data_IF_975330014708
#
_entry.id   IF_975330014708
#
_cell.length_a   1.000
_cell.length_b   1.000
_cell.length_c   1.000
_cell.angle_alpha   90.00
_cell.angle_beta   90.00
_cell.angle_gamma   90.00
#
_symmetry.space_group_name_H-M   'P 1'
#
loop_
_entity.id
_entity.type
_entity.pdbx_description
1 polymer ?
#
# COMPACT_ATOMS: atom_id res chain seq x y z
N UNK A 1 -30.61 3.42 30.94
CA UNK A 1 -30.18 2.25 30.07
C UNK A 1 -31.60 1.24 30.54
N UNK A 2 -32.27 1.28 29.54
CA UNK A 2 -33.25 -0.13 29.67
C UNK A 2 -32.49 -1.73 29.40
N UNK A 3 -32.90 -2.99 30.33
CA UNK A 3 -32.19 -3.91 30.49
C UNK A 3 -32.63 -4.62 29.74
N UNK A 4 -32.54 -4.61 28.37
CA UNK A 4 -32.35 -5.00 26.93
C UNK A 4 -31.00 -4.73 26.55
N UNK A 5 -30.65 -3.63 26.07
CA UNK A 5 -30.15 -2.87 26.04
C UNK A 5 -28.47 -2.94 26.90
N UNK A 6 -28.69 -2.91 27.56
CA UNK A 6 -27.62 -3.16 29.10
C UNK A 6 -27.29 -4.70 28.57
N UNK A 7 -27.73 -5.29 28.53
CA UNK A 7 -27.77 -6.48 27.93
C UNK A 7 -26.36 -6.89 27.05
N UNK A 8 -27.47 -6.43 25.92
CA UNK A 8 -27.07 -6.51 24.51
C UNK A 8 -25.48 -5.87 24.45
N UNK A 9 -25.49 -4.66 24.85
CA UNK A 9 -23.86 -4.44 25.12
C UNK A 9 -23.07 -4.84 26.38
N UNK A 10 -23.36 -5.43 27.10
CA UNK A 10 -23.04 -6.84 27.97
C UNK A 10 -21.76 -7.82 27.07
N UNK A 11 -23.04 -8.24 26.35
CA UNK A 11 -22.52 -9.53 25.21
C UNK A 11 -21.37 -9.19 24.31
N UNK A 12 -21.27 -7.71 23.83
CA UNK A 12 -19.90 -6.73 23.17
C UNK A 12 -18.57 -7.31 24.54
N UNK A 13 -17.82 -8.47 24.01
CA UNK A 13 -16.94 -8.64 24.96
C UNK A 13 -15.65 -9.11 24.09
N UNK A 14 -14.33 -8.15 24.22
CA UNK A 14 -13.51 -8.81 23.10
C UNK A 14 -12.55 -10.37 23.41
N UNK A 15 -12.78 -10.64 24.34
CA UNK A 15 -12.48 -12.15 24.20
C UNK A 15 -13.80 -13.33 23.69
N UNK A 16 -15.06 -13.02 23.82
CA UNK A 16 -16.05 -13.27 22.97
C UNK A 16 -16.19 -13.29 21.51
N UNK A 17 -15.35 -14.36 20.79
CA UNK A 17 -15.13 -14.08 19.52
C UNK A 17 -16.17 -14.33 18.42
N UNK A 18 -17.52 -14.58 19.09
CA UNK A 18 -19.11 -14.90 18.55
C UNK A 18 -19.62 -12.98 18.75
N UNK A 19 -20.33 -12.61 17.86
CA UNK A 19 -21.41 -11.56 18.16
C UNK A 19 -22.38 -11.62 17.22
N UNK A 20 -23.66 -11.92 17.69
CA UNK A 20 -25.55 -11.86 17.69
C UNK A 20 -25.41 -11.06 17.18
N UNK A 21 -26.35 -11.61 15.96
CA UNK A 21 -27.50 -10.49 15.13
C UNK A 21 -28.18 -9.99 16.12
N UNK A 22 -29.07 -10.29 16.58
CA UNK A 22 -30.09 -9.76 17.75
C UNK A 22 -29.02 -8.71 18.37
N UNK A 23 -27.83 -8.87 18.90
CA UNK A 23 -27.22 -7.63 20.34
C UNK A 23 -26.95 -6.83 19.15
N UNK A 24 -26.40 -6.68 17.78
CA UNK A 24 -26.08 -5.61 17.24
C UNK A 24 -27.69 -4.70 16.60
N UNK A 25 -28.72 -5.66 16.45
CA UNK A 25 -29.83 -5.17 16.27
C UNK A 25 -30.60 -4.21 17.61
N UNK A 26 -30.45 -5.08 18.82
CA UNK A 26 -31.02 -4.43 19.88
C UNK A 26 -30.62 -3.14 20.19
N UNK A 27 -28.74 -3.12 19.91
CA UNK A 27 -27.90 -1.27 20.29
C UNK A 27 -28.83 -0.61 19.39
N UNK A 28 -28.91 -0.96 17.69
CA UNK A 28 -29.12 0.03 16.64
C UNK A 28 -31.12 0.33 16.85
N UNK A 29 -31.72 -0.18 17.57
CA UNK A 29 -32.97 -0.14 17.52
C UNK A 29 -32.95 1.14 19.19
N UNK A 30 -32.23 1.28 19.55
CA UNK A 30 -31.90 2.06 20.67
C UNK A 30 -31.16 2.79 20.56
N UNK A 31 -30.43 3.69 19.72
CA UNK A 31 -29.50 4.71 19.12
C UNK A 31 -29.64 5.47 20.01
N UNK A 32 -30.09 5.86 20.43
CA UNK A 32 -30.63 7.46 21.22
C UNK A 32 -29.04 7.29 22.81
N UNK A 33 -30.08 6.32 23.22
CA UNK A 33 -29.12 5.73 24.80
C UNK A 33 -28.15 5.28 24.64
N UNK A 34 -28.36 4.10 23.28
CA UNK A 34 -26.66 3.68 23.34
C UNK A 34 -25.79 4.90 23.08
N UNK A 35 -25.93 5.73 22.33
CA UNK A 35 -25.12 7.03 21.57
C UNK A 35 -24.40 7.18 23.02
N UNK A 36 -25.31 8.01 23.57
CA UNK A 36 -25.22 8.98 25.00
C UNK A 36 -23.88 8.02 26.00
N UNK A 37 -24.36 6.21 26.31
CA UNK A 37 -24.00 5.49 27.00
C UNK A 37 -22.29 5.13 26.31
N UNK A 38 -21.90 5.27 25.18
CA UNK A 38 -20.78 5.11 24.31
C UNK A 38 -19.68 6.40 24.76
N UNK A 39 -20.75 7.40 24.57
CA UNK A 39 -19.53 8.68 24.57
C UNK A 39 -19.42 9.23 25.88
N UNK A 40 -20.28 8.28 27.07
CA UNK A 40 -19.96 7.97 28.65
C UNK A 40 -18.80 6.80 28.91
N UNK A 41 -18.72 6.07 28.36
CA UNK A 41 -17.74 5.10 27.97
C UNK A 41 -16.51 5.36 27.72
N UNK A 42 -16.42 6.64 26.77
CA UNK A 42 -15.11 7.32 26.51
C UNK A 42 -14.60 8.30 27.30
N UNK A 43 -15.49 8.75 27.88
CA UNK A 43 -14.95 9.63 29.09
C UNK A 43 -14.92 9.23 30.45
N UNK A 44 -15.50 8.10 30.55
CA UNK A 44 -14.58 7.43 31.56
C UNK A 44 -12.82 6.90 31.28
N UNK A 45 -12.95 6.30 30.10
CA UNK A 45 -11.61 5.93 29.62
C UNK A 45 -10.96 6.55 29.73
N UNK A 46 -11.05 7.92 29.27
CA UNK A 46 -10.15 9.51 29.67
C UNK A 46 -10.18 9.86 30.53
N UNK A 47 -11.02 10.05 31.41
CA UNK A 47 -10.64 9.90 32.80
C UNK A 47 -9.73 9.29 34.11
N UNK A 48 -9.81 7.72 33.53
CA UNK A 48 -9.13 6.92 34.15
C UNK A 48 -8.38 5.56 32.86
N UNK A 49 -7.31 6.16 32.14
CA UNK A 49 -6.86 5.80 31.06
C UNK A 49 -6.23 4.43 31.16
N UNK A 50 -5.74 4.77 32.20
CA UNK A 50 -5.08 2.60 32.76
C UNK A 50 -6.00 2.47 33.29
N UNK A 51 -7.38 2.45 33.14
CA UNK A 51 -8.46 1.54 34.09
C UNK A 51 -8.23 -0.12 33.92
N UNK A 52 -8.01 -0.69 34.96
CA UNK A 52 -8.32 -2.11 34.60
C UNK A 52 -10.13 -3.13 34.79
N UNK A 53 -10.67 -1.90 34.65
CA UNK A 53 -11.61 -2.18 34.09
C UNK A 53 -12.18 -2.64 32.84
N UNK A 54 -12.00 -3.71 32.53
CA UNK A 54 -12.09 -4.67 30.98
C UNK A 54 -13.83 -4.24 30.56
N UNK A 55 -14.71 -3.98 31.17
CA UNK A 55 -15.86 -3.33 31.03
C UNK A 55 -15.82 -2.17 30.26
N UNK A 56 -15.46 -1.39 30.84
CA UNK A 56 -15.34 0.05 30.41
C UNK A 56 -14.31 0.27 29.23
N UNK A 57 -13.68 -0.81 28.96
CA UNK A 57 -12.59 -1.09 28.24
C UNK A 57 -13.37 -1.73 26.96
N UNK A 58 -14.01 -2.78 26.99
CA UNK A 58 -14.52 -3.30 26.12
C UNK A 58 -15.89 -2.57 25.37
N UNK A 59 -16.54 -2.03 26.33
CA UNK A 59 -18.11 -1.16 25.98
C UNK A 59 -17.54 -0.08 25.23
N UNK A 60 -16.46 0.85 25.07
CA UNK A 60 -15.98 2.37 24.71
C UNK A 60 -15.28 1.59 23.62
N UNK A 61 -14.54 0.63 23.04
CA UNK A 61 -13.81 -0.04 22.24
C UNK A 61 -15.05 -0.66 20.94
N UNK A 62 -15.97 -1.46 21.55
CA UNK A 62 -17.19 -1.89 20.84
C UNK A 62 -17.99 -0.27 20.19
N UNK A 63 -18.44 0.60 21.27
CA UNK A 63 -19.05 1.63 21.08
C UNK A 63 -18.60 2.44 20.22
N UNK A 64 -17.17 2.79 19.91
CA UNK A 64 -16.87 3.77 18.78
C UNK A 64 -16.91 3.05 17.27
N UNK A 65 -17.07 1.74 17.56
CA UNK A 65 -17.56 1.40 15.72
C UNK A 65 -19.09 1.69 15.80
N UNK A 66 -20.35 1.53 16.75
CA UNK A 66 -21.52 2.23 16.55
C UNK A 66 -21.61 3.58 16.35
N UNK A 67 -20.73 4.48 17.41
CA UNK A 67 -20.22 5.50 16.90
C UNK A 67 -19.93 6.45 15.43
N UNK A 68 -19.29 5.48 14.69
CA UNK A 68 -18.71 5.90 13.59
C UNK A 68 -20.08 5.43 12.53
N UNK A 69 -20.45 4.38 12.85
CA UNK A 69 -21.74 3.75 12.07
C UNK A 69 -22.70 4.92 11.74
N UNK A 70 -23.07 5.46 12.70
CA UNK A 70 -23.88 6.33 13.33
C UNK A 70 -23.65 8.00 12.45
N UNK A 71 -22.23 8.11 12.48
CA UNK A 71 -21.70 9.60 12.33
C UNK A 71 -21.23 10.50 13.39
N UNK A 72 -21.00 10.00 14.42
CA UNK A 72 -21.28 10.81 15.64
C UNK A 72 -20.37 11.88 15.45
N UNK A 73 -20.25 12.31 15.38
CA UNK A 73 -18.65 13.41 15.07
C UNK A 73 -18.59 13.91 16.71
N UNK A 74 -19.21 13.93 17.47
CA UNK A 74 -18.96 14.25 19.49
C UNK A 74 -17.87 13.46 19.68
N UNK A 75 -17.49 11.98 19.28
CA UNK A 75 -17.08 11.12 19.62
C UNK A 75 -15.39 11.75 18.75
N UNK A 76 -14.85 12.26 18.10
CA UNK A 76 -13.78 11.98 17.21
C UNK A 76 -12.87 13.07 18.39
N UNK A 77 -12.92 14.19 18.86
CA UNK A 77 -11.70 14.79 19.87
C UNK A 77 -12.31 14.20 21.20
N UNK A 78 -12.89 12.99 21.62
CA UNK A 78 -12.31 12.01 22.53
C UNK A 78 -11.82 10.74 22.28
N UNK A 79 -12.15 10.19 21.02
CA UNK A 79 -11.14 9.07 20.38
C UNK A 79 -9.35 9.69 20.42
N UNK A 80 -9.40 10.94 19.58
CA UNK A 80 -8.28 11.69 19.89
C UNK A 80 -7.78 11.93 21.05
N UNK A 81 -8.18 12.31 21.80
CA UNK A 81 -7.71 12.44 23.00
C UNK A 81 -7.55 11.08 23.88
N UNK A 82 -8.18 10.24 24.03
CA UNK A 82 -7.18 8.64 23.81
C UNK A 82 -6.56 7.88 23.62
N UNK A 83 -6.03 8.13 22.30
CA UNK A 83 -4.86 8.22 21.15
C UNK A 83 -3.74 8.79 22.12
N UNK A 84 -3.60 9.93 22.13
CA UNK A 84 -2.56 10.74 23.20
C UNK A 84 -2.91 10.03 24.63
N UNK A 85 -3.36 10.18 25.59
CA UNK A 85 -3.64 10.00 26.42
C UNK A 85 -3.17 8.24 27.01
N UNK A 86 -3.42 7.30 26.14
CA UNK A 86 -2.82 6.04 26.01
C UNK A 86 -1.40 5.74 25.68
N UNK A 87 -0.49 6.32 25.08
CA UNK A 87 0.60 6.77 23.84
C UNK A 87 1.09 4.63 23.89
N UNK A 88 2.10 4.71 24.36
CA UNK A 88 2.28 3.35 24.06
C UNK A 88 1.48 2.22 24.59
N UNK A 89 0.44 2.58 25.64
CA UNK A 89 -0.74 1.03 25.89
C UNK A 89 -1.55 1.67 24.70
N UNK A 90 -1.87 2.21 24.24
CA UNK A 90 -3.10 2.37 23.14
C UNK A 90 -3.44 0.95 22.52
N UNK A 91 -2.43 0.06 22.42
CA UNK A 91 -2.71 -1.30 21.96
C UNK A 91 -3.55 -1.84 23.00
N UNK A 92 -3.90 -2.09 24.13
CA UNK A 92 -4.85 -2.44 25.54
C UNK A 92 -6.18 -2.21 25.20
N UNK A 93 -6.34 -1.26 24.46
CA UNK A 93 -7.54 -0.64 24.16
C UNK A 93 -7.98 -0.91 22.48
N UNK A 94 -7.11 -0.68 21.53
CA UNK A 94 -7.77 -1.22 20.26
C UNK A 94 -7.43 -2.23 20.07
N UNK A 95 -6.40 -3.16 20.18
CA UNK A 95 -5.19 -3.96 19.46
C UNK A 95 -5.05 -3.65 18.38
N UNK A 96 -4.82 -4.95 17.59
CA UNK A 96 -4.73 -4.63 16.12
C UNK A 96 -5.74 -3.94 14.96
N UNK A 97 -6.43 -3.49 16.06
CA UNK A 97 -8.05 -2.35 14.95
C UNK A 97 -7.16 -1.18 14.70
N UNK A 98 -5.83 -1.10 15.53
CA UNK A 98 -5.78 0.67 15.31
C UNK A 98 -5.33 0.78 14.23
N UNK A 99 -4.54 0.37 13.68
CA UNK A 99 -4.23 0.29 11.99
C UNK A 99 -5.41 -0.05 11.17
N UNK A 100 -5.92 -1.28 11.72
CA UNK A 100 -7.05 -2.16 10.41
C UNK A 100 -8.17 -1.45 10.01
N UNK A 101 -8.54 -0.23 11.56
CA UNK A 101 -10.13 0.03 11.66
C UNK A 101 -9.91 1.32 11.90
N UNK A 102 -9.34 2.02 12.52
CA UNK A 102 -9.40 3.35 12.78
C UNK A 102 -9.06 4.17 12.03
N UNK A 103 -8.54 3.76 10.55
CA UNK A 103 -8.68 5.36 9.62
C UNK A 103 -10.04 4.97 9.29
N UNK A 104 -10.99 4.00 9.02
CA UNK A 104 -12.10 4.52 8.70
C UNK A 104 -13.21 4.39 9.04
N UNK A 105 -13.59 4.24 10.76
CA UNK A 105 -13.99 5.01 11.84
C UNK A 105 -13.52 6.17 12.57
N UNK A 106 -12.47 6.79 12.40
CA UNK A 106 -11.84 8.17 12.25
C UNK A 106 -12.63 9.10 11.53
N UNK A 107 -12.15 8.68 10.02
CA UNK A 107 -13.51 8.96 8.70
C UNK A 107 -14.86 9.35 9.30
N UNK A 108 -15.75 8.57 9.88
CA UNK A 108 -16.95 8.61 9.74
C UNK A 108 -16.84 9.41 11.36
N UNK A 109 -16.45 9.60 12.09
CA UNK A 109 -16.22 10.16 13.26
C UNK A 109 -15.55 11.97 12.66
N UNK A 110 -15.15 12.11 11.65
CA UNK A 110 -14.73 13.57 11.31
C UNK A 110 -15.77 14.40 11.49
N UNK A 111 -15.16 15.58 12.15
CA UNK A 111 -16.59 16.80 12.57
C UNK A 111 -16.04 18.23 11.39
N UNK A 112 -14.83 17.60 10.69
CA UNK A 112 -14.67 18.96 9.53
C UNK A 112 -13.66 19.92 9.85
N UNK A 113 -13.25 19.62 11.18
CA UNK A 113 -12.40 20.27 11.86
C UNK A 113 -10.71 20.10 11.16
N UNK A 114 -10.28 20.81 9.93
CA UNK A 114 -8.96 20.16 9.70
C UNK A 114 -7.94 20.30 10.80
N UNK A 115 -7.78 21.51 11.08
CA UNK A 115 -6.38 21.20 12.15
C UNK A 115 -6.49 20.27 13.41
N UNK A 116 -7.90 20.16 13.83
CA UNK A 116 -7.65 18.90 14.75
C UNK A 116 -6.71 17.30 13.91
N UNK A 117 -7.17 17.09 12.71
CA UNK A 117 -6.37 16.20 11.84
C UNK A 117 -4.72 16.11 12.11
N UNK A 118 -4.63 17.55 11.22
CA UNK A 118 -3.19 18.06 11.71
C UNK A 118 -2.68 18.14 13.26
N UNK A 119 -3.02 18.35 14.23
CA UNK A 119 -2.56 18.03 14.97
C UNK A 119 -2.40 17.03 15.38
N UNK A 120 -3.12 15.81 15.18
CA UNK A 120 -3.29 13.97 15.59
C UNK A 120 -2.24 14.11 14.76
N UNK A 121 -1.86 13.90 13.58
CA UNK A 121 -0.88 13.49 13.06
C UNK A 121 0.71 13.77 13.66
N UNK A 122 0.77 15.19 13.90
CA UNK A 122 1.76 15.92 14.35
C UNK A 122 1.97 15.66 15.50
N UNK A 123 1.12 14.76 16.77
CA UNK A 123 1.74 14.34 17.98
C UNK A 123 2.59 13.13 18.26
N UNK A 124 3.91 14.07 18.92
CA UNK A 124 4.80 13.61 19.42
C UNK A 124 4.61 12.83 20.48
N UNK A 125 3.29 13.21 21.07
CA UNK A 125 3.24 12.39 22.98
C UNK A 125 2.76 11.07 22.17
N UNK A 126 1.98 10.83 21.01
CA UNK A 126 0.76 9.91 20.95
C UNK A 126 1.90 8.78 20.07
N UNK A 127 1.58 7.37 20.01
CA UNK A 127 2.15 6.55 19.72
C UNK A 127 2.22 6.35 18.21
N UNK A 128 3.11 6.05 17.61
CA UNK A 128 3.38 6.44 16.42
C UNK A 128 2.72 5.63 15.01
N UNK A 129 1.77 3.95 15.46
CA UNK A 129 0.98 3.70 14.15
C UNK A 129 -0.36 4.84 15.06
N UNK A 130 -0.43 5.52 16.15
CA UNK A 130 -1.95 6.23 16.44
C UNK A 130 -2.07 7.36 15.06
N UNK A 131 -0.87 7.37 15.11
CA UNK A 131 -0.77 9.02 14.47
C UNK A 131 -0.54 8.77 12.81
N UNK A 132 -0.67 7.34 12.48
CA UNK A 132 -0.99 7.30 10.92
C UNK A 132 -2.81 7.22 10.30
N UNK A 133 -3.59 6.94 11.10
CA UNK A 133 -4.98 7.40 10.59
C UNK A 133 -5.31 8.57 10.39
N UNK A 134 -5.17 9.63 11.61
CA UNK A 134 -4.88 10.83 10.76
C UNK A 134 -4.39 11.34 9.35
N UNK A 135 -3.10 10.75 9.23
CA UNK A 135 -2.21 10.50 7.74
C UNK A 135 -3.28 10.15 6.53
N UNK A 136 -3.91 9.01 6.88
CA UNK A 136 -4.91 8.42 5.96
C UNK A 136 -5.91 9.35 5.59
N UNK A 137 -6.27 9.81 6.75
CA UNK A 137 -7.63 10.78 6.10
C UNK A 137 -7.58 12.26 5.46
N UNK A 138 -6.03 12.48 5.84
CA UNK A 138 -5.69 13.60 5.19
C UNK A 138 -5.08 13.25 3.37
N UNK A 139 -4.68 12.15 2.92
CA UNK A 139 -4.37 11.55 2.14
C UNK A 139 -5.96 11.23 1.47
N UNK A 140 -6.89 10.48 1.98
CA UNK A 140 -8.20 10.34 1.22
C UNK A 140 -8.78 12.01 1.13
N UNK A 141 -8.57 13.17 1.73
CA UNK A 141 -8.89 14.67 1.53
C UNK A 141 -8.38 14.80 -0.03
N UNK A 142 -7.16 14.55 -0.04
CA UNK A 142 -6.34 15.20 -1.13
C UNK A 142 -7.01 14.38 -2.69
N UNK A 143 -6.85 13.08 -2.86
CA UNK A 143 -7.49 12.12 -3.59
C UNK A 143 -9.25 12.22 -4.08
N UNK A 144 -9.31 12.89 -3.06
CA UNK A 144 -11.60 13.31 -3.13
C UNK A 144 -11.63 14.88 -3.60
N UNK A 145 -9.93 15.38 -3.50
CA UNK A 145 -10.09 16.81 -4.40
C UNK A 145 -10.56 17.91 -3.10
N UNK A 146 -10.68 17.61 -2.14
CA UNK A 146 -11.02 18.48 -0.87
C UNK A 146 -9.88 19.19 -0.34
N UNK A 147 -9.08 18.66 -0.55
CA UNK A 147 -7.40 19.64 -0.25
C UNK A 147 -6.25 19.89 -1.72
N UNK A 148 -5.74 20.54 -1.62
CA UNK A 148 -4.71 21.06 -2.97
C UNK A 148 -3.61 20.25 -2.72
N UNK A 149 -2.64 19.91 -3.56
CA UNK A 149 -1.47 19.40 -3.70
C UNK A 149 -0.38 20.16 -2.83
N UNK A 150 -0.40 21.18 -3.34
CA UNK A 150 0.50 22.49 -2.42
C UNK A 150 -0.04 22.41 -0.72
N UNK A 151 -1.41 22.39 -0.56
CA UNK A 151 -1.92 22.23 1.10
C UNK A 151 -0.97 21.33 1.48
N UNK A 152 -1.11 19.63 1.17
CA UNK A 152 -0.54 18.46 1.25
C UNK A 152 0.60 18.31 1.71
N UNK A 153 1.57 19.68 0.15
CA UNK A 153 2.97 19.50 0.69
C UNK A 153 3.33 20.11 1.73
N UNK A 154 2.58 21.14 2.35
CA UNK A 154 2.89 22.07 3.21
C UNK A 154 3.42 21.68 4.99
N UNK A 155 1.64 20.92 4.65
CA UNK A 155 1.32 19.40 5.92
C UNK A 155 2.53 19.11 6.14
N UNK A 156 3.17 18.07 4.98
CA UNK A 156 4.57 17.19 5.53
C UNK A 156 5.79 17.49 5.19
N UNK A 157 5.75 19.22 4.86
CA UNK A 157 6.69 20.17 5.35
C UNK A 157 7.11 20.17 6.95
N UNK A 158 5.39 20.54 7.54
CA UNK A 158 5.58 20.60 9.15
C UNK A 158 6.08 19.02 9.51
N UNK A 159 5.55 18.30 9.37
CA UNK A 159 6.41 16.94 9.82
C UNK A 159 7.73 16.98 9.43
N UNK A 160 8.33 17.58 8.62
CA UNK A 160 9.93 17.45 8.56
C UNK A 160 10.80 18.10 9.50
N UNK A 161 9.87 18.81 10.31
CA UNK A 161 10.53 20.05 11.32
C UNK A 161 10.65 19.32 12.71
N UNK A 162 10.20 18.41 12.86
CA UNK A 162 10.27 17.64 14.20
C UNK A 162 11.53 17.07 14.26
N UNK A 163 12.03 17.14 15.28
CA UNK A 163 13.58 16.67 15.51
C UNK A 163 14.35 15.20 14.89
N UNK A 164 15.07 15.15 14.11
CA UNK A 164 15.54 13.74 13.87
C UNK A 164 15.47 12.57 15.37
N UNK A 165 15.87 13.57 16.14
CA UNK A 165 15.65 12.42 17.50
C UNK A 165 14.46 11.85 18.06
N UNK A 166 13.34 12.28 17.53
CA UNK A 166 11.82 12.59 17.94
C UNK A 166 11.34 12.09 16.59
N UNK A 167 12.06 11.80 15.22
CA UNK A 167 11.42 10.74 14.57
C UNK A 167 11.48 9.80 13.94
N UNK A 168 9.93 9.30 14.53
CA UNK A 168 9.43 8.30 14.58
C UNK A 168 9.51 8.23 13.34
N UNK A 169 10.57 6.48 12.85
CA UNK A 169 10.97 6.11 11.57
C UNK A 169 9.52 5.65 11.06
N UNK A 170 8.20 4.83 11.74
CA UNK A 170 7.30 4.40 11.08
C UNK A 170 6.38 5.42 10.61
N UNK A 171 6.05 6.26 10.88
CA UNK A 171 5.60 7.84 10.47
C UNK A 171 5.85 8.42 9.22
N UNK A 172 7.31 8.59 8.96
CA UNK A 172 8.08 8.99 8.21
C UNK A 172 7.94 7.78 6.87
N UNK A 173 7.93 6.58 7.51
CA UNK A 173 7.88 5.28 6.39
C UNK A 173 5.80 5.37 6.23
N UNK A 174 5.67 5.26 6.58
CA UNK A 174 3.58 5.79 6.01
C UNK A 174 3.49 7.28 4.60
N UNK A 175 4.12 7.93 5.56
CA UNK A 175 4.04 9.32 4.94
C UNK A 175 4.30 9.46 3.28
N UNK A 176 6.20 8.39 3.38
CA UNK A 176 6.74 8.11 1.45
C UNK A 176 5.83 7.29 0.89
N UNK A 177 4.82 6.09 1.57
CA UNK A 177 4.16 4.91 1.27
C UNK A 177 3.18 5.84 0.59
N UNK A 178 2.80 6.69 0.97
CA UNK A 178 1.28 7.80 0.81
C UNK A 178 1.45 8.53 0.05
N UNK A 179 2.47 9.34 -0.35
CA UNK A 179 3.10 9.77 -1.23
C UNK A 179 3.15 9.40 -2.96
N UNK A 180 3.48 8.21 -2.85
CA UNK A 180 4.02 7.27 -3.95
C UNK A 180 2.68 6.95 -4.45
N UNK A 181 1.59 6.24 -3.37
CA UNK A 181 0.36 6.01 -3.56
C UNK A 181 -0.66 7.17 -4.17
N UNK A 182 -0.28 8.13 -3.49
CA UNK A 182 -1.13 9.33 -4.14
C UNK A 182 0.14 9.92 -4.95
N UNK A 183 0.45 9.30 -6.08
CA UNK A 183 0.77 9.91 -7.48
C UNK A 183 1.79 10.91 -6.92
N UNK A 184 2.26 11.23 -5.58
CA UNK A 184 3.43 12.64 -6.09
C UNK A 184 4.63 12.57 -5.91
N UNK A 185 5.02 12.41 -7.40
CA UNK A 185 6.64 12.30 -7.96
C UNK A 185 7.35 13.43 -7.37
N UNK A 186 7.15 14.58 -7.09
CA UNK A 186 8.11 15.73 -6.75
C UNK A 186 8.65 15.41 -5.54
N UNK A 187 7.95 14.58 -4.91
CA UNK A 187 8.56 13.94 -3.18
C UNK A 187 9.58 12.80 -3.66
N UNK A 188 9.48 12.26 -4.60
CA UNK A 188 10.62 11.05 -4.72
C UNK A 188 12.46 11.66 -4.27
N UNK A 189 12.98 12.51 -4.59
CA UNK A 189 13.96 13.16 -4.22
C UNK A 189 14.65 13.11 -2.69
N UNK A 190 13.20 13.53 -1.94
CA UNK A 190 12.67 13.01 -0.09
C UNK A 190 12.85 12.04 -0.19
N UNK A 191 11.96 11.09 -0.55
CA UNK A 191 12.34 10.15 -0.02
C UNK A 191 13.23 9.31 -0.49
N UNK A 192 14.13 9.40 -1.86
CA UNK A 192 15.51 9.18 -1.79
C UNK A 192 16.79 9.55 -0.51
N UNK A 193 16.35 10.61 -0.12
CA UNK A 193 17.07 11.41 1.12
C UNK A 193 17.27 10.66 2.59
N UNK A 194 15.54 9.90 2.48
CA UNK A 194 15.39 9.30 3.92
C UNK A 194 15.98 8.27 3.75
N UNK A 195 16.04 7.60 2.41
CA UNK A 195 16.73 6.33 2.39
C UNK A 195 17.72 6.11 2.57
N UNK A 196 18.89 7.28 1.99
CA UNK A 196 20.33 7.51 2.25
C UNK A 196 20.74 7.85 3.92
N UNK A 197 19.62 8.30 4.46
CA UNK A 197 20.09 8.50 5.93
C UNK A 197 19.40 7.70 6.70
N UNK A 198 19.28 6.16 6.42
CA UNK A 198 18.57 5.21 7.10
C UNK A 198 17.65 5.53 8.06
N UNK A 199 16.74 6.09 7.50
CA UNK A 199 14.87 6.39 7.95
C UNK A 199 14.04 6.02 7.55
N UNK A 200 13.96 4.35 6.74
CA UNK A 200 13.59 3.61 6.00
C UNK A 200 14.59 2.39 5.82
N UNK A 201 13.73 1.32 6.96
CA UNK A 201 14.79 0.39 7.23
C UNK A 201 14.27 -0.28 5.40
N UNK A 202 14.75 -0.84 4.94
CA UNK A 202 14.28 -1.65 3.84
C UNK A 202 13.73 -3.16 4.23
N UNK A 203 14.14 -3.94 5.19
CA UNK A 203 13.72 -5.24 5.41
C UNK A 203 12.09 -4.99 5.96
N UNK A 204 11.38 -3.53 6.63
CA UNK A 204 10.20 -3.39 6.82
C UNK A 204 9.63 -2.93 5.57
N UNK A 205 9.71 -2.14 5.02
CA UNK A 205 9.16 -0.82 4.31
C UNK A 205 10.00 -1.37 2.94
N UNK A 206 10.66 -2.16 2.27
CA UNK A 206 10.82 -2.08 0.87
C UNK A 206 12.02 -1.47 0.65
N UNK A 207 12.68 -1.55 -0.47
CA UNK A 207 13.82 -0.56 -1.04
C UNK A 207 12.97 0.25 -1.97
N UNK A 208 13.74 1.56 -2.00
CA UNK A 208 13.63 2.67 -2.88
C UNK A 208 12.88 2.24 -4.12
N UNK A 209 13.48 1.17 -4.65
CA UNK A 209 12.47 1.12 -6.12
C UNK A 209 11.56 0.25 -5.90
N UNK A 210 10.82 -0.02 -4.73
CA UNK A 210 9.70 -0.78 -4.33
C UNK A 210 8.83 0.82 -4.37
N UNK A 211 8.87 1.39 -3.45
CA UNK A 211 8.37 3.06 -3.61
C UNK A 211 8.15 3.77 -5.31
N UNK A 212 9.35 3.68 -6.29
CA UNK A 212 9.17 3.94 -7.07
C UNK A 212 8.21 3.29 -8.05
N UNK A 213 8.10 1.97 -7.89
CA UNK A 213 7.20 0.69 -8.47
C UNK A 213 5.70 1.10 -8.41
N UNK A 214 5.05 1.16 -6.91
CA UNK A 214 4.49 1.90 -6.59
C UNK A 214 3.53 3.12 -7.08
N UNK A 215 4.36 4.46 -7.56
CA UNK A 215 4.04 5.56 -7.47
C UNK A 215 3.70 5.41 -9.15
N UNK A 216 3.89 4.67 -10.07
CA UNK A 216 3.29 3.76 -11.25
C UNK A 216 2.38 3.05 -11.29
N UNK A 217 2.01 2.56 -10.30
CA UNK A 217 1.06 1.45 -10.09
C UNK A 217 -0.41 1.54 -10.31
N UNK A 218 -0.85 0.81 -11.27
CA UNK A 218 -2.33 1.28 -11.25
C UNK A 218 -3.37 1.08 -10.33
N UNK A 219 -3.13 -0.22 -9.50
CA UNK A 219 -3.77 -0.45 -8.20
C UNK A 219 -4.45 1.07 -7.09
N UNK A 220 -3.53 1.83 -6.90
CA UNK A 220 -3.31 3.26 -6.46
C UNK A 220 -4.21 4.60 -7.14
N UNK A 221 -4.43 4.48 -8.38
CA UNK A 221 -5.11 5.15 -9.45
C UNK A 221 -6.34 5.98 -8.51
N UNK A 222 -7.04 4.45 -7.87
CA UNK A 222 -8.17 5.14 -7.55
C UNK A 222 -8.21 6.31 -5.59
N UNK A 223 -6.58 6.23 -5.35
CA UNK A 223 -6.51 6.63 -4.20
C UNK A 223 -7.31 6.63 -3.01
N UNK A 224 -7.58 5.05 -2.97
CA UNK A 224 -8.25 4.59 -1.65
C UNK A 224 -7.50 4.90 -0.45
N UNK A 225 -6.83 5.20 0.77
CA UNK A 225 -6.22 5.54 1.96
C UNK A 225 -7.09 5.13 3.07
N UNK A 226 -8.88 5.28 2.73
CA UNK A 226 -9.40 5.22 4.02
C UNK A 226 -10.88 4.26 3.37
N UNK A 227 -11.36 3.21 3.99
CA UNK A 227 -12.48 2.76 3.81
C UNK A 227 -13.70 3.47 3.98
N UNK A 228 -14.24 4.27 2.93
CA UNK A 228 -15.56 5.39 3.08
C UNK A 228 -16.76 4.68 3.02
N UNK A 229 -16.77 3.83 2.79
CA UNK A 229 -18.51 2.61 2.55
C UNK A 229 -18.47 2.04 4.31
N UNK A 230 -18.45 2.27 5.18
CA UNK A 230 -18.11 1.84 6.50
C UNK A 230 -19.40 1.04 6.99
N UNK A 231 -18.69 -0.55 7.13
CA UNK A 231 -20.45 -1.15 7.28
C UNK A 231 -19.73 -1.68 8.25
N UNK A 232 -20.54 -1.50 9.80
CA UNK A 232 -20.12 -1.92 11.20
C UNK A 232 -19.32 -3.78 11.18
N UNK A 233 -20.76 -4.87 10.47
CA UNK A 233 -20.59 -5.94 10.62
C UNK A 233 -19.34 -6.20 9.87
N UNK A 234 -18.78 -5.48 8.61
CA UNK A 234 -17.17 -5.73 7.65
C UNK A 234 -16.48 -5.06 8.57
N UNK A 235 -16.32 -4.60 9.58
CA UNK A 235 -15.48 -4.09 10.38
C UNK A 235 -15.07 -4.87 11.31
N UNK A 236 -15.81 -4.99 12.18
CA UNK A 236 -16.08 -6.05 13.05
C UNK A 236 -15.73 -7.72 12.70
N UNK A 237 -15.81 -7.99 11.29
CA UNK A 237 -15.80 -9.50 11.09
C UNK A 237 -14.15 -9.74 10.80
N UNK A 238 -13.57 -8.53 10.58
CA UNK A 238 -12.21 -8.71 10.12
C UNK A 238 -11.52 -9.32 12.10
N UNK A 239 -11.94 -9.33 12.97
CA UNK A 239 -11.69 -10.27 14.24
C UNK A 239 -12.75 -10.71 15.08
N UNK A 240 -14.08 -11.13 14.34
CA UNK A 240 -14.99 -11.60 15.02
C UNK A 240 -15.77 -12.26 14.19
N UNK A 241 -16.54 -13.20 14.93
CA UNK A 241 -17.56 -13.81 13.92
C UNK A 241 -18.76 -13.32 14.02
N UNK A 242 -19.54 -12.67 13.16
CA UNK A 242 -20.54 -12.46 13.10
C UNK A 242 -21.51 -12.98 12.57
N UNK A 243 -22.79 -13.46 13.45
CA UNK A 243 -23.79 -14.58 13.38
C UNK A 243 -24.63 -13.83 12.79
N UNK A 244 -25.06 -14.62 11.17
CA UNK A 244 -25.93 -14.39 10.00
C UNK A 244 -25.41 -13.80 9.08
N UNK A 245 -23.83 -13.33 9.61
CA UNK A 245 -23.14 -12.24 8.28
C UNK A 245 -23.01 -13.00 7.18
N UNK A 246 -23.32 -13.58 6.32
CA UNK A 246 -22.78 -14.52 4.90
C UNK A 246 -21.71 -13.06 4.30
N UNK A 247 -20.38 -13.29 4.12
CA UNK A 247 -19.64 -12.58 3.26
C UNK A 247 -20.56 -12.28 2.00
N UNK A 248 -20.61 -10.82 2.12
CA UNK A 248 -21.38 -10.25 0.42
C UNK A 248 -20.51 -10.38 0.03
N UNK A 249 -19.49 -11.43 -1.06
CA UNK A 249 -18.75 -11.22 -2.22
C UNK A 249 -17.98 -10.29 -1.84
N UNK A 250 -16.19 -10.29 -0.84
CA UNK A 250 -15.03 -9.79 -0.75
C UNK A 250 -14.56 -10.54 0.30
N UNK A 251 -13.36 -11.00 -0.35
CA UNK A 251 -12.71 -11.95 0.74
C UNK A 251 -11.56 -11.32 1.02
N UNK A 252 -11.22 -10.03 2.06
CA UNK A 252 -10.24 -8.91 2.89
C UNK A 252 -10.63 -9.75 4.30
N UNK A 253 -10.20 -10.57 4.04
CA UNK A 253 -9.84 -11.02 5.94
C UNK A 253 -7.89 -10.88 5.53
N UNK A 254 -7.88 -9.05 5.81
CA UNK A 254 -6.45 -8.69 6.39
C UNK A 254 -6.20 -9.50 7.22
N UNK A 255 -5.30 -10.73 7.72
CA UNK A 255 -4.73 -11.39 8.85
C UNK A 255 -3.04 -10.70 8.45
N UNK A 256 -2.87 -9.49 8.91
CA UNK A 256 -1.44 -8.90 9.05
C UNK A 256 -0.74 -9.34 10.00
N UNK A 257 -1.55 -10.52 10.63
CA UNK A 257 -0.17 -11.40 11.47
C UNK A 257 0.73 -12.20 10.55
N UNK A 258 0.04 -12.91 9.53
CA UNK A 258 0.84 -13.65 8.50
C UNK A 258 0.82 -12.94 6.92
N UNK A 259 1.10 -11.76 7.38
CA UNK A 259 2.04 -11.27 5.52
C UNK A 259 3.23 -11.93 5.53
N UNK A 260 3.20 -12.90 4.65
CA UNK A 260 3.95 -13.39 3.65
C UNK A 260 3.39 -12.54 2.17
N UNK A 261 3.78 -11.43 1.91
CA UNK A 261 3.71 -10.96 0.48
C UNK A 261 3.56 -11.78 -0.60
N UNK A 262 4.50 -13.03 -0.47
CA UNK A 262 4.61 -13.85 -1.52
C UNK A 262 2.99 -14.77 -2.09
N UNK A 263 2.79 -15.20 -1.00
CA UNK A 263 1.63 -16.20 -0.37
C UNK A 263 0.31 -15.73 -1.26
N UNK A 264 0.14 -14.34 -0.71
CA UNK A 264 -1.55 -12.98 -1.09
C UNK A 264 -1.21 -13.12 -2.52
N UNK A 265 -0.24 -12.87 -3.34
CA UNK A 265 0.09 -12.97 -4.92
C UNK A 265 -0.78 -14.27 -5.65
N UNK A 266 0.21 -15.92 -4.96
CA UNK A 266 -0.21 -16.45 -5.58
C UNK A 266 -1.97 -16.69 -4.99
N UNK A 267 -2.54 -17.02 -3.91
CA UNK A 267 -3.73 -17.06 -4.03
C UNK A 267 -4.99 -16.60 -4.86
N UNK A 268 -4.58 -14.80 -5.05
CA UNK A 268 -5.32 -14.01 -5.80
C UNK A 268 -5.50 -15.09 -7.30
N UNK A 269 -4.58 -15.28 -8.03
CA UNK A 269 -4.27 -15.83 -9.34
C UNK A 269 -5.01 -17.35 -9.31
N UNK A 270 -5.36 -17.83 -7.73
CA UNK A 270 -6.43 -19.48 -8.49
C UNK A 270 -8.23 -18.51 -8.53
N UNK A 271 -8.62 -17.49 -8.18
CA UNK A 271 -9.70 -17.02 -8.07
C UNK A 271 -10.40 -16.54 -8.87
N UNK A 272 -9.37 -16.44 -10.80
CA UNK A 272 -10.40 -16.17 -11.47
C UNK A 272 -10.15 -17.22 -12.16
N UNK A 273 -11.46 -17.85 -12.59
CA UNK A 273 -11.48 -19.24 -13.52
C UNK A 273 -11.40 -18.35 -14.61
N UNK A 274 -9.63 -18.93 -15.18
CA UNK A 274 -9.49 -18.62 -17.01
C UNK A 274 -10.49 -19.57 -17.50
N UNK A 275 -11.36 -18.48 -18.44
CA UNK A 275 -12.73 -19.43 -19.66
C UNK A 275 -12.04 -20.07 -20.63
N UNK A 276 -10.55 -20.22 -21.08
CA UNK A 276 -9.89 -20.85 -21.46
C UNK A 276 -8.87 -22.16 -21.00
N UNK A 277 -8.81 -22.14 -19.28
CA UNK A 277 -8.68 -23.54 -19.34
C UNK A 277 -8.36 -24.81 -19.35
N UNK A 278 -9.38 -25.02 -20.32
CA UNK A 278 -9.58 -26.46 -21.18
C UNK A 278 -9.63 -26.39 -22.45
N UNK A 279 -9.24 -25.10 -23.13
CA UNK A 279 -8.84 -25.34 -24.65
C UNK A 279 -7.64 -25.67 -24.69
N UNK A 280 -7.37 -26.89 -25.68
CA UNK A 280 -6.44 -27.31 -26.31
C UNK A 280 -5.91 -26.71 -27.34
N UNK A 281 -4.10 -26.47 -27.54
CA UNK A 281 -3.85 -25.53 -28.34
C UNK A 281 -3.86 -25.49 -29.82
N UNK A 282 -4.59 -26.86 -30.50
CA UNK A 282 -4.79 -27.15 -31.51
C UNK A 282 -6.17 -26.68 -31.61
N UNK A 283 -7.56 -26.50 -30.62
CA UNK A 283 -8.64 -25.96 -30.88
C UNK A 283 -9.30 -24.93 -31.10
N UNK A 284 -10.42 -24.29 -31.69
CA UNK A 284 -10.96 -23.74 -32.27
C UNK A 284 -10.77 -22.63 -31.16
N UNK A 285 -10.16 -21.43 -31.43
CA UNK A 285 -10.19 -20.43 -30.45
C UNK A 285 -12.02 -19.90 -29.97
N UNK A 286 -11.92 -19.83 -28.85
CA UNK A 286 -13.52 -19.65 -28.50
C UNK A 286 -14.00 -18.27 -28.48
N UNK A 287 -13.09 -17.15 -28.74
CA UNK A 287 -13.46 -16.11 -29.27
C UNK A 287 -14.28 -15.94 -30.62
N UNK A 288 -14.80 -16.78 -31.04
CA UNK A 288 -15.14 -17.15 -32.53
C UNK A 288 -15.06 -16.72 -33.54
N UNK A 289 -13.14 -16.53 -33.61
CA UNK A 289 -12.53 -15.73 -34.80
C UNK A 289 -12.22 -17.09 -35.94
N UNK A 290 -12.73 -18.59 -35.25
CA UNK A 290 -12.96 -19.99 -36.65
C UNK A 290 -11.23 -20.12 -36.73
N UNK A 291 -10.40 -19.64 -36.20
CA UNK A 291 -8.75 -19.61 -35.72
C UNK A 291 -8.51 -20.57 -34.74
N UNK A 292 -7.35 -22.25 -35.21
CA UNK A 292 -7.04 -22.34 -34.15
C UNK A 292 -6.60 -21.65 -32.91
N UNK A 293 -6.70 -22.01 -31.71
CA UNK A 293 -6.14 -21.43 -30.22
C UNK A 293 -4.58 -20.93 -30.40
N UNK A 294 -3.58 -21.59 -31.11
CA UNK A 294 -2.34 -21.65 -30.96
C UNK A 294 -2.06 -20.41 -32.36
N UNK A 295 -2.99 -19.97 -32.64
CA UNK A 295 -3.07 -18.64 -33.86
C UNK A 295 -3.73 -17.78 -33.50
N UNK A 296 -4.61 -17.35 -32.61
CA UNK A 296 -4.80 -16.54 -32.04
C UNK A 296 -4.78 -16.15 -30.74
N UNK A 297 -5.00 -16.72 -29.60
CA UNK A 297 -4.50 -16.14 -28.41
C UNK A 297 -3.20 -16.88 -27.61
N UNK A 298 -3.14 -18.06 -28.27
CA UNK A 298 -2.06 -18.79 -27.76
C UNK A 298 -0.81 -18.30 -27.74
N UNK A 299 0.09 -16.72 -28.65
CA UNK A 299 0.94 -16.57 -29.26
C UNK A 299 1.24 -15.00 -28.78
N UNK A 300 0.53 -14.41 -27.49
CA UNK A 300 1.19 -13.38 -26.84
C UNK A 300 2.34 -13.51 -26.06
N UNK A 301 3.00 -14.94 -25.95
CA UNK A 301 3.58 -15.73 -24.91
C UNK A 301 4.80 -15.92 -25.83
N UNK A 302 5.04 -15.99 -27.28
CA UNK A 302 6.01 -16.64 -27.92
C UNK A 302 6.18 -16.00 -29.01
N UNK A 303 7.33 -15.00 -29.55
CA UNK A 303 7.68 -14.64 -30.49
C UNK A 303 9.13 -14.12 -30.39
N UNK A 304 10.06 -14.45 -29.72
CA UNK A 304 11.53 -14.31 -29.83
C UNK A 304 12.26 -15.22 -30.22
N UNK A 305 12.46 -15.33 -31.78
CA UNK A 305 13.72 -16.13 -32.86
C UNK A 305 14.31 -14.87 -33.51
N UNK A 306 15.59 -14.44 -32.98
CA UNK A 306 16.19 -13.66 -33.56
C UNK A 306 17.92 -13.94 -32.69
N UNK A 307 18.58 -14.46 -33.81
CA UNK A 307 20.27 -15.50 -33.32
C UNK A 307 20.89 -13.50 -33.00
N UNK A 308 20.86 -13.73 -31.56
CA UNK A 308 22.24 -13.28 -31.09
C UNK A 308 22.15 -13.32 -29.83
N UNK A 309 23.18 -14.39 -29.35
CA UNK A 309 23.83 -14.01 -27.82
C UNK A 309 23.44 -14.18 -26.42
N UNK A 310 22.52 -15.31 -26.14
CA UNK A 310 23.34 -15.34 -24.54
C UNK A 310 22.02 -14.75 -23.50
N UNK A 311 21.12 -13.88 -23.97
CA UNK A 311 19.63 -13.09 -23.06
C UNK A 311 18.62 -13.59 -22.74
N UNK A 312 17.93 -14.58 -24.39
CA UNK A 312 16.96 -15.09 -25.13
C UNK A 312 16.19 -16.23 -23.94
N UNK A 313 16.41 -16.51 -22.63
CA UNK A 313 16.20 -17.42 -21.71
C UNK A 313 16.01 -17.51 -20.56
N UNK A 314 15.54 -15.92 -20.22
CA UNK A 314 15.15 -16.12 -19.07
C UNK A 314 13.79 -16.10 -18.64
N UNK A 315 13.50 -17.40 -18.09
CA UNK A 315 11.84 -18.07 -17.87
C UNK A 315 11.16 -16.11 -16.93
N UNK A 316 12.34 -16.50 -15.56
CA UNK A 316 11.25 -15.59 -15.14
C UNK A 316 11.61 -13.55 -15.55
N UNK A 317 11.82 -13.59 -16.41
CA UNK A 317 12.17 -12.11 -16.97
C UNK A 317 10.63 -11.31 -17.23
N UNK A 318 9.47 -12.03 -17.41
CA UNK A 318 8.07 -11.59 -16.99
C UNK A 318 7.65 -11.33 -15.65
N UNK A 319 8.24 -12.40 -14.86
CA UNK A 319 7.99 -12.45 -13.14
C UNK A 319 8.55 -10.99 -12.67
N UNK A 320 9.92 -10.68 -12.87
CA UNK A 320 10.65 -9.46 -12.48
C UNK A 320 10.14 -8.68 -13.06
N UNK A 321 9.80 -8.33 -14.74
CA UNK A 321 9.30 -6.91 -15.02
C UNK A 321 7.43 -7.16 -14.60
N UNK A 322 6.63 -7.82 -13.92
CA UNK A 322 5.54 -7.61 -13.29
C UNK A 322 5.24 -6.33 -12.88
N UNK A 323 5.86 -5.46 -11.61
CA UNK A 323 6.06 -4.60 -11.22
C UNK A 323 6.62 -3.13 -11.75
N UNK A 324 7.55 -3.29 -13.41
CA UNK A 324 7.77 -2.41 -13.86
C UNK A 324 7.36 -1.68 -14.38
N UNK A 325 6.92 -0.54 -14.58
CA UNK A 325 5.94 0.57 -15.08
C UNK A 325 5.93 0.41 -16.42
N UNK A 326 4.31 -0.01 -17.05
CA UNK A 326 4.00 0.03 -18.44
C UNK A 326 4.71 0.63 -19.34
N UNK A 327 5.65 0.76 -20.25
CA UNK A 327 5.94 1.50 -21.32
C UNK A 327 5.16 1.05 -22.70
N UNK A 328 5.32 2.33 -23.59
CA UNK A 328 4.09 2.91 -24.88
C UNK A 328 5.57 2.27 -25.93
N UNK A 329 6.83 2.05 -25.05
CA UNK A 329 7.52 1.40 -26.23
C UNK A 329 8.13 0.15 -25.50
N UNK A 330 9.16 -0.74 -26.56
CA UNK A 330 9.90 -1.78 -26.18
C UNK A 330 11.32 -1.30 -26.11
N UNK A 331 11.96 -0.99 -24.20
CA UNK A 331 13.09 -0.60 -24.23
C UNK A 331 14.46 -1.60 -24.84
N UNK A 332 14.06 -2.70 -25.40
CA UNK A 332 15.18 -3.25 -26.34
C UNK A 332 15.47 -2.99 -27.29
N UNK A 333 14.43 -2.43 -28.29
CA UNK A 333 14.33 -2.12 -29.26
C UNK A 333 13.52 -0.89 -29.93
N UNK A 334 13.58 -0.16 -28.87
CA UNK A 334 13.18 0.95 -29.09
C UNK A 334 11.70 1.47 -30.02
N UNK A 335 11.25 0.39 -30.00
CA UNK A 335 9.77 0.45 -31.11
C UNK A 335 8.74 0.43 -30.27
N UNK A 336 8.00 0.91 -30.84
CA UNK A 336 6.29 1.45 -30.74
C UNK A 336 5.50 0.35 -30.01
N UNK A 337 4.44 0.23 -28.92
CA UNK A 337 4.08 -0.57 -28.15
C UNK A 337 2.45 -0.09 -29.06
N UNK A 338 2.12 -0.95 -30.36
CA UNK A 338 0.48 -0.71 -30.82
C UNK A 338 -0.37 -1.18 -29.84
N UNK A 339 -0.42 -2.21 -28.79
CA UNK A 339 -1.19 -2.36 -28.03
C UNK A 339 -1.52 -1.38 -26.48
N UNK A 340 -0.63 -0.43 -26.46
CA UNK A 340 -0.34 0.37 -25.44
C UNK A 340 -1.29 1.52 -25.91
N UNK A 341 -2.25 2.10 -24.15
CA UNK A 341 -3.12 3.19 -24.73
C UNK A 341 -2.91 3.68 -23.38
N UNK A 342 -2.90 4.83 -23.17
CA UNK A 342 -2.66 6.00 -22.12
C UNK A 342 -3.58 5.99 -21.80
N UNK A 343 -4.29 5.73 -20.11
CA UNK A 343 -5.41 6.57 -19.18
C UNK A 343 -5.57 7.64 -18.77
N UNK A 344 -6.41 8.45 -19.48
CA UNK A 344 -6.26 9.51 -18.94
C UNK A 344 -6.06 10.01 -17.72
N UNK A 345 -4.82 11.23 -17.47
CA UNK A 345 -4.63 12.42 -16.31
C UNK A 345 -3.77 11.34 -15.53
N UNK A 346 -3.43 10.13 -15.69
CA UNK A 346 -2.07 9.47 -15.32
C UNK A 346 -0.87 9.86 -15.86
N UNK A 347 0.17 9.66 -14.76
CA UNK A 347 1.41 9.30 -14.85
C UNK A 347 2.50 8.30 -15.33
N UNK A 348 3.42 8.67 -16.23
CA UNK A 348 3.80 7.64 -16.96
C UNK A 348 5.14 7.98 -16.84
N UNK A 349 6.52 7.23 -16.65
CA UNK A 349 7.90 7.07 -16.69
C UNK A 349 8.43 8.24 -17.86
N UNK A 350 7.25 8.12 -18.87
CA UNK A 350 7.72 8.40 -20.70
C UNK A 350 7.12 10.15 -20.43
N UNK A 351 6.61 10.58 -19.06
CA UNK A 351 6.11 12.05 -19.02
C UNK A 351 7.31 13.01 -18.05
N UNK A 352 8.51 11.74 -17.55
CA UNK A 352 9.20 12.51 -16.89
C UNK A 352 10.53 11.74 -17.30
N UNK A 353 11.00 10.86 -17.86
CA UNK A 353 12.21 10.27 -18.59
C UNK A 353 12.38 10.29 -20.24
N UNK A 354 13.27 10.77 -20.72
CA UNK A 354 13.55 10.01 -22.26
C UNK A 354 13.58 8.50 -22.06
N UNK A 355 13.27 7.84 -23.16
CA UNK A 355 13.38 6.32 -23.72
C UNK A 355 14.73 6.08 -23.26
N UNK A 356 15.84 7.04 -24.04
CA UNK A 356 17.12 6.13 -22.97
C UNK A 356 17.30 5.89 -22.07
N UNK A 357 16.96 6.86 -20.80
CA UNK A 357 17.03 7.03 -19.57
C UNK A 357 16.05 5.70 -18.94
N UNK A 358 14.80 5.35 -19.79
CA UNK A 358 14.14 4.52 -19.05
C UNK A 358 14.78 2.93 -19.66
N UNK A 359 15.78 2.52 -20.98
CA UNK A 359 15.92 1.86 -21.51
C UNK A 359 17.03 1.51 -20.60
N UNK A 360 18.58 2.05 -19.91
CA UNK A 360 19.39 2.02 -19.05
C UNK A 360 18.53 1.51 -17.29
N UNK A 361 17.62 2.19 -17.03
CA UNK A 361 16.76 2.10 -15.91
C UNK A 361 16.56 0.20 -15.75
N UNK A 362 15.75 0.37 -17.11
CA UNK A 362 14.92 -1.44 -17.23
C UNK A 362 16.10 -1.86 -17.56
N UNK A 363 16.98 -2.33 -17.54
CA UNK A 363 17.95 -3.35 -17.84
C UNK A 363 19.10 -3.36 -16.04
N UNK A 364 19.17 -1.84 -15.30
CA UNK A 364 19.44 -2.29 -14.43
C UNK A 364 18.79 -2.90 -12.96
N UNK A 365 16.83 -2.25 -13.12
CA UNK A 365 16.19 -3.17 -12.72
C UNK A 365 16.26 -4.33 -12.84
N UNK A 366 16.31 -5.16 -14.25
CA UNK A 366 16.38 -6.39 -14.56
C UNK A 366 17.37 -7.29 -13.99
N UNK A 367 18.43 -6.30 -13.61
CA UNK A 367 19.73 -7.16 -13.08
C UNK A 367 19.27 -6.98 -11.42
N UNK A 368 18.67 -6.00 -10.85
CA UNK A 368 18.95 -6.12 -9.31
C UNK A 368 17.46 -6.65 -9.01
N UNK A 369 16.17 -6.19 -9.59
CA UNK A 369 14.78 -6.61 -9.22
C UNK A 369 14.69 -8.26 -8.58
N UNK A 370 16.04 -9.16 -9.78
CA UNK A 370 15.86 -10.82 -9.21
C UNK A 370 16.95 -10.86 -8.01
N UNK A 371 16.95 -10.32 -6.99
CA UNK A 371 17.68 -10.24 -5.50
C UNK A 371 16.74 -10.40 -5.13
N UNK A 372 15.55 -10.43 -4.72
CA UNK A 372 14.75 -10.95 -3.65
C UNK A 372 15.24 -11.86 -2.98
N UNK A 373 16.18 -11.42 -1.72
CA UNK A 373 17.19 -11.98 -0.66
C UNK A 373 16.21 -13.61 -0.23
N UNK A 374 15.23 -13.37 0.00
CA UNK A 374 14.58 -14.88 0.78
C UNK A 374 14.10 -15.80 -0.21
N UNK A 375 14.18 -15.72 -1.84
CA UNK A 375 13.88 -16.83 -3.11
C UNK A 375 15.51 -16.88 -3.43
N UNK A 376 16.55 -15.86 -3.64
CA UNK A 376 18.19 -16.56 -3.77
C UNK A 376 18.57 -17.16 -2.93
N UNK A 377 18.76 -16.64 -1.68
CA UNK A 377 19.53 -18.21 -0.30
C UNK A 377 18.71 -19.70 -0.86
N UNK A 378 17.64 -19.79 -1.48
CA UNK A 378 17.22 -21.27 -1.49
C UNK A 378 17.41 -21.98 -2.86
N UNK A 379 18.33 -21.07 -3.86
CA UNK A 379 18.75 -21.45 -5.08
C UNK A 379 19.81 -23.17 -4.99
N UNK A 380 19.74 -23.12 -6.03
CA UNK A 380 20.74 -24.44 -6.07
C UNK A 380 22.49 -23.65 -6.74
N UNK A 381 23.48 -23.56 -6.12
CA UNK A 381 25.02 -23.38 -6.42
C UNK A 381 24.76 -23.03 -8.04
N UNK A 382 24.30 -23.75 -8.89
CA UNK A 382 24.30 -23.77 -10.36
C UNK A 382 23.28 -22.67 -10.64
N UNK A 383 21.94 -22.86 -10.35
CA UNK A 383 21.39 -21.45 -10.14
C UNK A 383 21.43 -19.95 -9.77
N UNK A 384 22.62 -19.84 -8.51
CA UNK A 384 22.87 -18.79 -8.18
C UNK A 384 24.00 -18.32 -8.97
N UNK A 385 24.70 -19.18 -9.77
CA UNK A 385 26.04 -19.06 -10.66
C UNK A 385 25.00 -18.84 -12.04
N UNK A 386 23.47 -19.51 -12.67
CA UNK A 386 23.20 -18.55 -13.64
C UNK A 386 22.24 -17.20 -13.27
N UNK A 387 21.77 -17.24 -12.30
CA UNK A 387 21.73 -15.21 -12.16
C UNK A 387 23.04 -14.58 -12.06
N UNK A 388 24.11 -14.87 -11.72
CA UNK A 388 25.10 -13.37 -11.26
C UNK A 388 25.54 -13.61 -12.98
N UNK A 389 25.98 -14.55 -14.16
CA UNK A 389 25.72 -14.34 -15.14
C UNK A 389 24.96 -13.78 -15.78
N UNK A 390 23.43 -13.83 -15.74
CA UNK A 390 21.81 -12.75 -16.09
C UNK A 390 22.66 -11.38 -15.93
N UNK A 391 22.70 -11.30 -14.53
CA UNK A 391 22.94 -9.92 -13.62
C UNK A 391 24.24 -9.32 -14.38
N UNK A 392 24.95 -9.72 -14.96
CA UNK A 392 26.03 -8.99 -15.35
C UNK A 392 26.07 -8.76 -16.80
N UNK A 393 25.07 -9.84 -17.83
CA UNK A 393 24.72 -9.77 -19.02
C UNK A 393 23.62 -8.30 -19.42
N UNK A 394 22.76 -7.92 -18.06
CA UNK A 394 21.89 -6.90 -17.81
C UNK A 394 22.95 -5.59 -17.97
N UNK A 395 23.56 -5.71 -16.48
CA UNK A 395 24.48 -4.38 -16.32
C UNK A 395 25.62 -4.48 -17.24
N UNK A 396 25.71 -5.07 -18.21
CA UNK A 396 26.47 -4.66 -19.14
C UNK A 396 26.12 -4.06 -20.51
N UNK A 397 24.41 -4.19 -20.69
CA UNK A 397 23.91 -3.77 -21.54
C UNK A 397 23.46 -1.82 -20.99
N UNK A 398 22.87 -1.94 -19.69
CA UNK A 398 23.13 -0.77 -19.09
C UNK A 398 24.11 0.03 -19.22
N UNK A 399 24.86 -0.42 -19.29
CA UNK A 399 26.52 0.35 -19.13
C UNK A 399 27.01 0.74 -20.46
N UNK A 400 26.71 0.14 -21.56
CA UNK A 400 27.19 0.73 -22.94
C UNK A 400 25.94 1.70 -23.67
N UNK A 401 24.46 1.37 -22.67
CA UNK A 401 23.70 2.53 -23.24
C UNK A 401 23.69 3.91 -22.12
N UNK A 402 24.54 3.55 -20.93
CA UNK A 402 24.72 4.36 -20.10
C UNK A 402 26.09 5.42 -20.89
N UNK A 403 27.40 4.66 -21.32
CA UNK A 403 28.31 5.35 -21.67
C UNK A 403 28.10 6.25 -23.10
N UNK A 404 27.51 5.98 -23.72
CA UNK A 404 27.00 6.11 -25.08
C UNK A 404 26.03 7.73 -24.50
N UNK A 405 24.72 7.73 -23.62
CA UNK A 405 24.23 8.82 -23.39
C UNK A 405 25.19 9.77 -22.01
N UNK A 406 25.89 9.33 -21.79
CA UNK A 406 26.86 10.76 -21.00
C UNK A 406 27.96 11.43 -21.99
N UNK A 407 27.56 10.90 -23.03
CA UNK A 407 28.68 11.29 -24.39
C UNK A 407 28.35 12.27 -25.10
N UNK A 408 26.84 11.78 -25.54
CA UNK A 408 25.65 12.52 -26.42
C UNK A 408 25.71 13.34 -25.58
N UNK A 409 24.87 13.31 -24.37
CA UNK A 409 24.21 14.81 -23.16
C UNK A 409 25.53 15.37 -23.14
N UNK A 410 26.34 15.20 -22.30
CA UNK A 410 27.78 15.92 -22.53
C UNK A 410 27.61 15.89 -21.20
N UNK A 411 27.18 14.88 -20.27
CA UNK A 411 26.88 14.90 -18.78
C UNK A 411 28.87 14.89 -18.14
N UNK A 412 29.02 15.85 -17.12
CA UNK A 412 30.54 15.82 -16.35
C UNK A 412 30.71 14.41 -15.53
N UNK A 413 29.70 14.20 -14.58
CA UNK A 413 29.99 13.29 -13.15
C UNK A 413 28.64 12.05 -13.66
N UNK A 414 28.64 11.55 -12.53
CA UNK A 414 27.51 10.23 -12.58
C UNK A 414 26.45 11.17 -11.33
N UNK A 415 26.99 12.04 -10.88
CA UNK A 415 26.03 13.18 -10.10
C UNK A 415 25.01 13.42 -10.77
N UNK A 416 25.44 14.23 -11.55
CA UNK A 416 25.24 14.87 -12.93
C UNK A 416 23.84 13.70 -13.54
N UNK A 417 24.03 12.61 -13.88
CA UNK A 417 23.49 11.71 -14.24
C UNK A 417 22.31 11.35 -13.49
N UNK A 418 22.63 11.52 -12.18
CA UNK A 418 21.89 10.70 -11.27
C UNK A 418 20.55 11.69 -11.38
N UNK A 419 20.91 13.23 -10.92
CA UNK A 419 20.26 13.89 -10.75
C UNK A 419 18.92 14.59 -11.99
N UNK A 420 19.22 13.78 -13.23
CA UNK A 420 18.72 13.36 -14.51
C UNK A 420 17.58 12.50 -15.07
N UNK A 421 18.67 11.54 -14.79
CA UNK A 421 18.14 10.26 -15.30
C UNK A 421 17.83 8.92 -14.83
N UNK A 422 18.29 8.93 -13.83
CA UNK A 422 18.46 7.82 -12.71
C UNK A 422 16.47 7.69 -11.88
N UNK A 423 15.97 6.05 -12.15
CA UNK A 423 14.86 5.99 -12.09
C UNK A 423 14.86 5.71 -10.18
N UNK A 424 14.92 3.88 -10.88
CA UNK A 424 14.63 3.00 -9.79
C UNK A 424 16.39 3.13 -8.92
N UNK A 425 17.50 3.15 -9.59
CA UNK A 425 18.68 3.11 -9.33
C UNK A 425 20.11 3.91 -9.49
N UNK A 426 20.81 4.57 -8.65
CA UNK A 426 21.59 5.63 -8.88
C UNK A 426 23.19 4.69 -9.74
N UNK A 427 23.60 5.28 -10.08
CA UNK A 427 24.92 4.87 -11.17
C UNK A 427 25.98 4.38 -9.79
N UNK A 428 26.11 4.78 -9.09
CA UNK A 428 27.14 4.37 -8.36
C UNK A 428 26.36 3.02 -7.38
N UNK A 429 25.59 2.28 -7.25
CA UNK A 429 24.50 1.43 -7.05
C UNK A 429 24.97 0.20 -8.02
N UNK A 430 25.24 0.35 -9.18
CA UNK A 430 25.41 -0.56 -10.11
C UNK A 430 26.68 -0.47 -11.27
N UNK A 431 27.00 0.68 -10.99
CA UNK A 431 28.20 0.74 -12.51
C UNK A 431 29.34 0.19 -11.84
N UNK A 432 30.01 -0.65 -10.59
CA UNK A 432 30.87 -1.15 -10.18
C UNK A 432 30.19 -2.54 -9.78
N UNK A 433 29.26 -3.07 -10.13
CA UNK A 433 29.06 -4.52 -10.05
C UNK A 433 29.20 -5.17 -11.64
#
# INVERSE_FOLDING_TARGET
>A
MNQDLKKAIRELNVDNKLIRKKTLETIRANREEATEYFLQSLDAMIDDPMTENIRIIDESFFGVFFLAEWKETSAFKKVQKLFHLLGDNIHRWTGDALTENFPAVLWQLYDGDFENLKIGMLDGEMESFARTPFMDIIFQMYTDGEISKSMLLEIMESLEKIPEEENDYLVVTELCLNMVKAHIYEYLPKIRQWFEKDFIDPMIAGYYSDYVDILFEKRFDEGEFVNKDFVLERELHKWYEIEGWENQKGNIQRDFSKIDFNSAVERAYDMLENPFKNVGRNDPCPCGSGKKYKKCHYLIASTFENKDNGIEKNKDRDKHLKYYPRLSFNPETMEDRADFVRDEGRLYLEDLYDRESISIDYYVYLAFKQDNKATFDMRSAEEKKQHEVIKKAYLKRARELYDKKVIKDNIADTEEFDKKYSIHYMVDEWINN
#
